data_IF_153332619508
#
_entry.id   IF_153332619508
#
_cell.length_a   1.000
_cell.length_b   1.000
_cell.length_c   1.000
_cell.angle_alpha   90.00
_cell.angle_beta   90.00
_cell.angle_gamma   90.00
#
_symmetry.space_group_name_H-M   'P 1'
#
loop_
_entity.id
_entity.type
_entity.pdbx_description
1 polymer ?
#
# COMPACT_ATOMS: atom_id res chain seq x y z
N UNK A 1 -35.61 -4.97 -26.81
CA UNK A 1 -34.98 -4.13 -25.89
C UNK A 1 -33.75 -4.84 -26.02
N UNK A 2 -32.71 -4.42 -26.44
CA UNK A 2 -31.21 -5.19 -25.83
C UNK A 2 -30.89 -4.94 -24.69
N UNK A 3 -30.39 -6.22 -24.15
CA UNK A 3 -29.73 -5.92 -22.66
C UNK A 3 -28.40 -5.72 -22.87
N UNK A 4 -28.01 -4.52 -22.51
CA UNK A 4 -26.38 -4.09 -22.67
C UNK A 4 -26.02 -4.86 -21.85
N UNK A 5 -25.69 -5.99 -22.37
CA UNK A 5 -24.15 -7.14 -21.39
C UNK A 5 -23.16 -6.05 -21.19
N UNK A 6 -23.41 -5.48 -20.16
CA UNK A 6 -22.16 -4.57 -19.34
C UNK A 6 -21.09 -5.67 -18.85
N UNK A 7 -20.25 -5.94 -20.28
CA UNK A 7 -18.81 -6.45 -19.91
C UNK A 7 -18.06 -6.47 -18.57
N UNK A 8 -17.96 -6.71 -17.81
CA UNK A 8 -16.97 -6.81 -17.14
C UNK A 8 -15.23 -6.98 -17.17
N UNK A 9 -14.86 -6.22 -16.94
CA UNK A 9 -13.12 -6.93 -17.57
C UNK A 9 -12.13 -6.36 -16.53
N UNK A 10 -11.67 -7.72 -16.07
CA UNK A 10 -10.91 -7.73 -14.83
C UNK A 10 -9.25 -7.82 -15.30
N UNK A 11 -8.49 -7.29 -14.83
CA UNK A 11 -7.03 -7.70 -14.97
C UNK A 11 -6.69 -9.36 -14.11
N UNK A 12 -5.56 -9.50 -15.02
CA UNK A 12 -5.40 -10.81 -14.65
C UNK A 12 -4.60 -10.61 -13.32
N UNK A 13 -3.86 -9.84 -12.64
CA UNK A 13 -3.26 -9.95 -11.53
C UNK A 13 -4.57 -9.42 -9.86
N UNK A 14 -5.56 -8.78 -10.39
CA UNK A 14 -6.99 -8.87 -9.68
C UNK A 14 -7.26 -10.11 -9.81
N UNK A 15 -7.36 -11.46 -10.54
CA UNK A 15 -8.18 -12.53 -10.69
C UNK A 15 -7.55 -13.48 -10.09
N UNK A 16 -5.92 -13.02 -9.70
CA UNK A 16 -5.06 -13.82 -9.08
C UNK A 16 -5.14 -13.58 -7.72
N UNK A 17 -5.04 -12.26 -7.48
CA UNK A 17 -5.23 -11.65 -5.89
C UNK A 17 -6.44 -12.29 -5.31
N UNK A 18 -7.70 -11.93 -5.91
CA UNK A 18 -8.96 -12.86 -5.25
C UNK A 18 -8.82 -14.20 -4.59
N UNK A 19 -8.31 -15.19 -5.85
CA UNK A 19 -7.64 -16.40 -5.87
C UNK A 19 -7.18 -16.80 -4.39
N UNK A 20 -5.77 -15.88 -4.33
CA UNK A 20 -5.04 -16.22 -3.61
C UNK A 20 -5.23 -15.93 -1.80
N UNK A 21 -6.76 -14.39 -2.23
CA UNK A 21 -6.75 -14.12 -0.68
C UNK A 21 -7.66 -15.51 -0.26
N UNK A 22 -8.41 -16.06 -1.31
CA UNK A 22 -9.49 -17.36 -0.84
C UNK A 22 -8.80 -18.21 -0.40
N UNK A 23 -7.86 -18.57 -1.32
CA UNK A 23 -6.97 -19.75 -0.57
C UNK A 23 -6.23 -19.49 0.78
N UNK A 24 -5.25 -18.67 0.54
CA UNK A 24 -4.78 -18.55 1.66
C UNK A 24 -5.17 -17.97 3.04
N UNK A 25 -5.81 -16.76 2.63
CA UNK A 25 -6.16 -15.36 3.95
C UNK A 25 -7.91 -15.46 4.03
N UNK A 26 -8.28 -16.55 4.51
CA UNK A 26 -10.02 -16.65 4.53
C UNK A 26 -10.32 -16.33 6.10
N UNK A 27 -9.37 -16.13 7.02
CA UNK A 27 -9.30 -15.59 8.30
C UNK A 27 -9.40 -14.29 8.76
N UNK A 28 -8.37 -13.92 7.67
CA UNK A 28 -8.25 -12.14 7.60
C UNK A 28 -9.91 -11.88 6.82
N UNK A 29 -10.63 -12.23 5.82
CA UNK A 29 -11.54 -12.06 5.33
C UNK A 29 -12.84 -11.84 6.32
N UNK A 30 -12.64 -12.73 6.97
CA UNK A 30 -13.54 -13.08 8.12
C UNK A 30 -13.84 -12.08 9.17
N UNK A 31 -12.33 -11.42 9.90
CA UNK A 31 -12.36 -10.45 10.52
C UNK A 31 -12.78 -8.88 10.41
N UNK A 32 -12.56 -8.64 8.80
CA UNK A 32 -12.79 -7.80 7.84
C UNK A 32 -14.37 -7.85 8.06
N UNK A 33 -15.04 -8.83 8.13
CA UNK A 33 -16.31 -8.96 7.69
C UNK A 33 -16.84 -8.77 9.23
N UNK A 34 -16.63 -9.24 10.06
CA UNK A 34 -16.73 -9.26 11.62
C UNK A 34 -16.37 -7.79 11.98
N UNK A 35 -15.79 -6.95 11.99
CA UNK A 35 -15.41 -5.43 12.15
C UNK A 35 -16.59 -4.37 11.11
N UNK A 36 -16.68 -4.93 9.97
CA UNK A 36 -17.92 -4.79 9.51
C UNK A 36 -19.41 -4.92 10.07
N UNK A 37 -19.48 -5.79 9.95
CA UNK A 37 -20.88 -6.21 10.90
C UNK A 37 -21.05 -5.69 12.28
N UNK A 38 -20.03 -5.23 13.05
CA UNK A 38 -20.07 -4.66 14.29
C UNK A 38 -19.92 -3.20 14.48
N UNK A 39 -19.57 -2.73 13.16
CA UNK A 39 -19.49 -1.08 13.02
C UNK A 39 -20.80 -0.48 12.23
N UNK A 40 -21.99 -1.44 12.75
CA UNK A 40 -23.18 -1.17 12.40
C UNK A 40 -23.88 -2.00 11.18
N UNK A 41 -23.12 -3.02 9.71
CA UNK A 41 -24.06 -3.53 9.08
C UNK A 41 -24.69 -4.36 9.63
N UNK A 42 -24.97 -5.04 10.55
CA UNK A 42 -26.42 -5.53 11.06
C UNK A 42 -27.16 -4.91 11.30
N UNK A 43 -27.16 -3.66 11.59
CA UNK A 43 -28.47 -2.75 11.93
C UNK A 43 -28.93 -2.43 10.07
N UNK A 44 -27.87 -2.21 9.23
CA UNK A 44 -28.42 -2.01 7.84
C UNK A 44 -28.93 -3.20 7.73
N UNK A 45 -28.88 -4.33 7.37
CA UNK A 45 -29.48 -5.57 6.96
C UNK A 45 -30.82 -6.10 7.59
N UNK A 46 -31.40 -6.07 8.76
CA UNK A 46 -32.52 -5.78 9.35
C UNK A 46 -33.71 -4.59 9.16
N UNK A 47 -32.87 -3.60 8.24
CA UNK A 47 -33.97 -2.36 7.61
C UNK A 47 -34.09 -2.55 6.23
N UNK A 48 -33.65 -3.45 5.42
CA UNK A 48 -33.25 -3.05 4.41
C UNK A 48 -34.40 -4.20 3.73
N UNK A 49 -35.55 -3.58 3.63
CA UNK A 49 -36.60 -4.53 2.35
C UNK A 49 -36.10 -3.85 0.97
N UNK A 50 -35.98 -4.79 0.04
CA UNK A 50 -35.96 -4.11 -1.15
C UNK A 50 -36.90 -5.01 -2.38
N UNK A 51 -37.15 -4.44 -3.06
CA UNK A 51 -37.81 -5.17 -4.23
C UNK A 51 -37.05 -5.90 -5.34
N UNK A 52 -37.13 -7.30 -5.38
CA UNK A 52 -36.26 -7.69 -5.94
C UNK A 52 -35.59 -7.33 -7.48
N UNK A 53 -36.34 -6.68 -8.37
CA UNK A 53 -35.94 -6.33 -8.92
C UNK A 53 -35.22 -5.24 -9.50
N UNK A 54 -35.16 -4.00 -7.71
CA UNK A 54 -34.14 -3.11 -7.33
C UNK A 54 -33.00 -3.47 -6.57
N UNK A 55 -33.04 -4.68 -6.25
CA UNK A 55 -32.04 -5.33 -5.80
C UNK A 55 -31.14 -6.00 -6.40
N UNK A 56 -31.50 -6.19 -8.11
CA UNK A 56 -30.52 -6.94 -8.79
C UNK A 56 -29.41 -5.92 -9.11
N UNK A 57 -29.74 -5.20 -9.95
CA UNK A 57 -29.08 -3.90 -10.19
C UNK A 57 -28.30 -3.15 -9.65
N UNK A 58 -28.74 -2.88 -8.00
CA UNK A 58 -27.43 -2.66 -7.13
C UNK A 58 -26.61 -3.42 -6.38
N UNK A 59 -27.13 -4.82 -6.65
CA UNK A 59 -26.17 -5.73 -6.73
C UNK A 59 -24.97 -6.06 -7.65
N UNK A 60 -25.52 -5.75 -8.84
CA UNK A 60 -24.55 -5.38 -9.99
C UNK A 60 -23.38 -4.29 -9.97
N UNK A 61 -23.99 -3.48 -9.53
CA UNK A 61 -22.97 -1.68 -9.52
C UNK A 61 -22.36 -1.81 -8.22
N UNK A 62 -22.99 -2.43 -7.01
CA UNK A 62 -21.82 -2.84 -5.91
C UNK A 62 -21.00 -3.88 -6.30
N UNK A 63 -20.79 -4.61 -6.68
CA UNK A 63 -19.69 -6.00 -7.11
C UNK A 63 -18.50 -5.03 -8.15
N UNK A 64 -19.20 -4.23 -8.70
CA UNK A 64 -18.60 -3.78 -9.93
C UNK A 64 -17.65 -2.05 -9.18
N UNK A 65 -18.41 -1.66 -8.23
CA UNK A 65 -17.57 -1.18 -7.25
C UNK A 65 -16.71 -1.78 -6.25
N UNK A 66 -16.59 -2.91 -5.62
CA UNK A 66 -15.91 -3.55 -4.61
C UNK A 66 -14.75 -4.44 -6.05
N UNK A 67 -14.85 -4.35 -7.23
CA UNK A 67 -13.81 -5.17 -7.62
C UNK A 67 -13.09 -3.79 -8.24
N UNK A 68 -13.71 -2.35 -8.21
CA UNK A 68 -12.77 -1.44 -9.20
C UNK A 68 -11.98 -0.81 -7.92
N UNK A 69 -12.26 -1.19 -6.83
CA UNK A 69 -11.73 -0.43 -5.92
C UNK A 69 -10.44 -1.57 -5.35
N UNK A 70 -10.25 -3.00 -5.21
CA UNK A 70 -9.56 -3.81 -4.91
C UNK A 70 -8.46 -4.12 -6.26
N UNK A 71 -8.93 -3.47 -7.72
CA UNK A 71 -7.94 -2.63 -8.45
C UNK A 71 -7.21 -2.09 -8.03
N UNK A 72 -7.71 -0.41 -7.59
CA UNK A 72 -7.06 0.64 -7.31
C UNK A 72 -6.18 0.45 -6.38
N UNK A 73 -6.65 -0.13 -5.14
CA UNK A 73 -6.46 -0.62 -3.59
C UNK A 73 -4.79 -1.47 -4.20
N UNK A 74 -4.73 -2.67 -5.57
CA UNK A 74 -3.92 -4.00 -5.72
C UNK A 74 -2.68 -2.83 -6.67
N UNK A 75 -3.08 -1.51 -7.32
CA UNK A 75 -2.39 -0.93 -7.91
C UNK A 75 -1.38 0.04 -6.87
N UNK A 76 -2.06 0.49 -6.43
CA UNK A 76 -1.51 1.44 -5.10
C UNK A 76 -0.51 0.88 -4.51
N UNK A 77 -0.74 -0.46 -3.73
CA UNK A 77 0.35 -1.00 -2.82
C UNK A 77 1.48 -1.75 -3.82
N UNK A 78 1.20 -2.03 -5.30
CA UNK A 78 1.87 -2.32 -5.93
C UNK A 78 2.96 -1.32 -6.31
N UNK A 79 2.74 -0.42 -6.49
CA UNK A 79 3.62 0.86 -6.69
C UNK A 79 4.26 0.69 -5.95
N UNK A 80 3.85 1.44 -4.24
CA UNK A 80 4.33 1.57 -3.13
C UNK A 80 5.44 0.40 -2.92
N UNK A 81 5.82 -0.54 -3.06
CA UNK A 81 6.34 -2.15 -2.80
C UNK A 81 7.40 -1.36 -3.72
N UNK A 82 7.53 -1.37 -5.54
CA UNK A 82 8.23 -1.22 -6.21
C UNK A 82 9.14 0.03 -5.93
N UNK A 83 8.52 1.25 -5.37
CA UNK A 83 8.95 2.28 -5.21
C UNK A 83 10.03 1.59 -3.95
N UNK A 84 9.67 1.29 -2.69
CA UNK A 84 10.23 0.68 -1.51
C UNK A 84 11.63 0.10 -1.59
N UNK A 85 11.32 -1.15 -2.93
CA UNK A 85 12.49 -1.86 -3.70
C UNK A 85 13.17 -0.91 -4.30
N UNK A 86 13.00 0.18 -5.11
CA UNK A 86 13.93 1.18 -5.34
C UNK A 86 14.64 1.74 -4.67
N UNK A 87 14.28 1.98 -3.83
CA UNK A 87 14.86 3.18 -2.93
C UNK A 87 15.70 2.21 -1.73
N UNK A 88 15.27 1.18 -1.28
CA UNK A 88 16.23 0.03 -0.83
C UNK A 88 17.41 -0.53 -1.98
N UNK A 89 17.19 -1.16 -2.66
CA UNK A 89 18.06 -1.27 -3.90
C UNK A 89 19.37 -0.59 -4.46
N UNK A 90 18.83 0.91 -4.00
CA UNK A 90 20.24 1.70 -4.31
C UNK A 90 20.01 2.45 -3.69
N UNK A 91 20.22 2.25 -2.67
CA UNK A 91 21.05 2.71 -1.08
C UNK A 91 21.34 2.13 -0.35
N UNK A 92 21.00 0.63 -0.58
CA UNK A 92 22.07 -0.31 0.08
C UNK A 92 23.42 -0.26 -0.09
N UNK A 93 23.76 -0.41 -1.70
CA UNK A 93 25.62 -0.16 -2.01
C UNK A 93 25.93 0.89 -1.55
N UNK A 94 25.02 2.19 -1.24
CA UNK A 94 25.50 3.96 -0.51
C UNK A 94 26.21 3.51 0.81
N UNK A 95 24.66 2.67 1.33
CA UNK A 95 24.98 2.44 3.06
C UNK A 95 26.15 1.69 3.45
N UNK A 96 26.41 0.58 2.38
CA UNK A 96 27.69 -0.54 2.90
C UNK A 96 28.96 0.89 2.73
N UNK A 97 28.41 1.91 2.19
CA UNK A 97 30.15 2.57 2.29
C UNK A 97 30.07 3.36 3.53
N UNK A 98 29.03 3.69 4.19
CA UNK A 98 29.28 4.34 5.18
C UNK A 98 30.17 3.52 6.41
N UNK A 99 30.92 4.24 7.03
CA UNK A 99 31.34 3.90 7.90
C UNK A 99 30.68 3.90 9.66
N UNK A 100 30.44 2.72 9.84
CA UNK A 100 29.60 2.44 11.06
C UNK A 100 30.42 2.70 12.61
N UNK A 101 31.66 2.88 11.99
CA UNK A 101 32.23 3.73 13.44
C UNK A 101 32.00 5.24 13.73
N UNK A 102 31.76 6.15 12.40
CA UNK A 102 31.27 7.43 12.31
C UNK A 102 29.74 8.14 12.19
N UNK A 103 29.12 6.94 11.73
CA UNK A 103 27.78 7.10 11.87
C UNK A 103 26.50 6.01 12.68
N UNK A 104 25.99 7.03 13.77
CA UNK A 104 25.13 6.04 14.27
C UNK A 104 24.11 5.16 13.70
N UNK A 105 23.98 3.75 13.67
CA UNK A 105 22.93 3.08 13.23
C UNK A 105 21.77 3.76 13.07
N UNK A 106 21.45 4.94 13.98
CA UNK A 106 19.97 5.11 14.08
C UNK A 106 19.75 6.66 13.70
N UNK A 107 21.18 7.10 12.93
CA UNK A 107 21.07 8.08 12.48
C UNK A 107 21.07 7.90 10.57
N UNK A 108 21.44 6.68 10.09
CA UNK A 108 21.19 6.65 8.53
C UNK A 108 20.14 5.94 8.43
N UNK A 109 19.01 4.95 9.94
CA UNK A 109 17.98 4.95 9.84
C UNK A 109 17.47 5.62 9.47
N UNK A 110 17.27 6.79 10.12
CA UNK A 110 16.16 7.87 10.22
C UNK A 110 16.76 8.59 8.98
N UNK A 111 17.72 9.04 8.43
CA UNK A 111 17.36 9.41 7.07
C UNK A 111 17.10 8.81 5.66
N UNK A 112 17.29 6.91 5.84
CA UNK A 112 16.79 6.21 5.39
C UNK A 112 14.83 6.61 5.17
N UNK A 113 14.54 6.52 5.60
CA UNK A 113 13.04 6.98 6.31
C UNK A 113 12.58 8.36 5.84
N UNK A 114 13.61 9.34 5.86
CA UNK A 114 13.06 10.69 5.39
C UNK A 114 13.30 10.64 3.81
N UNK A 115 14.32 10.02 3.33
CA UNK A 115 14.63 9.97 2.29
C UNK A 115 13.49 9.01 1.34
N UNK A 116 12.72 7.93 1.65
CA UNK A 116 12.20 7.22 1.49
C UNK A 116 10.38 8.23 0.87
N UNK A 117 10.74 9.04 2.11
CA UNK A 117 9.23 9.76 1.87
C UNK A 117 9.10 11.16 1.07
N UNK A 118 10.34 11.57 0.82
CA UNK A 118 11.35 12.56 -0.39
C UNK A 118 10.76 12.29 -1.47
N UNK A 119 10.87 10.64 -1.82
CA UNK A 119 11.60 10.09 -3.24
C UNK A 119 9.99 9.50 -3.13
N UNK A 120 9.16 9.86 -2.82
CA UNK A 120 7.55 9.28 -2.87
C UNK A 120 6.86 10.63 -3.54
N UNK A 121 7.56 11.98 -2.95
CA UNK A 121 7.32 13.09 -3.52
C UNK A 121 7.84 13.37 -4.82
N UNK A 122 8.94 12.78 -4.92
CA UNK A 122 9.56 13.19 -6.03
C UNK A 122 10.76 11.80 -6.82
N UNK A 123 9.82 11.08 -7.37
CA UNK A 123 10.69 10.24 -7.83
C UNK A 123 11.38 10.05 -8.38
N UNK A 124 11.77 11.07 -9.75
CA UNK A 124 12.35 11.69 -10.48
C UNK A 124 13.77 12.13 -9.81
N UNK A 125 14.12 12.19 -8.63
CA UNK A 125 15.62 12.61 -8.13
C UNK A 125 16.26 11.07 -7.71
N UNK A 126 17.60 11.75 -7.71
CA UNK A 126 19.06 10.99 -7.38
C UNK A 126 18.78 10.23 -5.50
N UNK A 127 18.23 9.02 -5.48
CA UNK A 127 18.01 8.51 -4.15
C UNK A 127 19.11 9.07 -3.44
N UNK A 128 20.76 8.21 -3.71
CA UNK A 128 21.85 7.92 -3.90
C UNK A 128 21.92 9.81 -2.76
N UNK A 129 21.94 10.64 -3.92
CA UNK A 129 22.40 12.57 -3.42
C UNK A 129 21.49 12.51 -2.42
N UNK A 130 19.92 12.36 -2.17
CA UNK A 130 19.28 12.43 -1.22
C UNK A 130 19.95 12.39 -0.18
N UNK A 131 20.48 10.59 0.06
CA UNK A 131 20.48 9.81 0.86
C UNK A 131 21.73 10.93 1.61
N UNK A 132 23.01 11.09 0.93
CA UNK A 132 24.24 11.74 1.06
C UNK A 132 23.59 13.19 1.60
N UNK A 133 23.11 13.97 1.56
CA UNK A 133 22.41 15.30 1.63
C UNK A 133 21.78 14.81 2.90
N UNK A 134 20.79 14.12 3.25
CA UNK A 134 20.37 13.95 4.70
C UNK A 134 21.68 13.68 5.63
N UNK A 135 21.99 12.89 5.01
CA UNK A 135 23.19 12.21 6.30
C UNK A 135 24.01 13.34 6.32
N UNK A 136 24.87 14.28 5.57
CA UNK A 136 25.41 15.50 6.01
C UNK A 136 24.42 16.51 6.35
N UNK A 137 23.20 16.97 6.65
CA UNK A 137 22.35 17.53 7.01
C UNK A 137 22.43 16.98 8.89
N UNK A 138 22.31 15.76 8.98
CA UNK A 138 22.19 15.29 10.32
C UNK A 138 23.28 15.10 10.94
N UNK A 139 24.59 15.09 10.11
CA UNK A 139 26.09 14.66 11.08
C UNK A 139 26.77 15.98 11.49
N UNK A 140 26.25 15.67 12.86
CA UNK A 140 27.37 17.03 13.45
C UNK A 140 28.41 15.84 14.32
N UNK A 141 29.46 16.15 13.75
CA UNK A 141 31.10 15.31 14.01
C UNK A 141 31.64 16.67 15.39
N UNK A 142 30.77 17.39 15.90
CA UNK A 142 31.10 18.18 17.24
C UNK A 142 30.40 17.82 18.44
N UNK A 143 29.65 16.86 18.80
CA UNK A 143 29.21 15.83 19.44
C UNK A 143 30.24 14.69 19.66
N UNK A 144 31.14 14.58 20.14
CA UNK A 144 31.72 13.41 20.77
C UNK A 144 30.93 12.35 21.56
N UNK A 145 30.88 10.99 20.87
CA UNK A 145 30.47 10.01 21.84
C UNK A 145 30.56 10.25 22.87
N UNK A 146 29.61 10.31 23.72
CA UNK A 146 30.10 9.33 25.45
C UNK A 146 30.36 8.29 25.42
N UNK A 147 31.91 8.09 25.50
CA UNK A 147 32.31 6.46 26.51
C UNK A 147 31.25 5.43 26.71
#
# INVERSE_FOLDING_TARGET
MNEEISQLTLSYELLYLIQWLVENEPDQLKEIIVQALNAGLKEKFKKMYMPEQTAADAMHYSIIDFLSLLEILLHEVTEEQQMQELVHKKLLPAIDHIDAAEYPAQLVQSSLEKVSSKLEKNPTKNPQELLFQELLRNWNPSKKTPN
#
